data_IF_255986110039
#
_entry.id   IF_255986110039
#
_cell.length_a   1.000
_cell.length_b   1.000
_cell.length_c   1.000
_cell.angle_alpha   90.00
_cell.angle_beta   90.00
_cell.angle_gamma   90.00
#
_symmetry.space_group_name_H-M   'P 1'
#
loop_
_entity.id
_entity.type
_entity.pdbx_description
1 polymer ?
#
# COMPACT_ATOMS: atom_id res chain seq x y z
N UNK A 1 31.44 -14.29 12.08
CA UNK A 1 29.84 -15.81 11.66
C UNK A 1 28.93 -15.29 12.85
N UNK A 2 27.75 -15.70 12.13
CA UNK A 2 26.49 -15.35 12.98
C UNK A 2 26.19 -16.77 13.09
N UNK A 3 25.73 -16.77 14.89
CA UNK A 3 24.87 -18.05 15.15
C UNK A 3 23.94 -17.74 15.93
N UNK A 4 22.85 -18.57 15.37
CA UNK A 4 21.24 -18.59 15.55
C UNK A 4 21.14 -19.71 15.94
N UNK A 5 19.60 -19.85 17.39
CA UNK A 5 19.71 -21.11 18.23
C UNK A 5 18.29 -21.73 16.54
N UNK A 6 18.82 -22.60 16.51
CA UNK A 6 17.60 -23.90 15.82
C UNK A 6 16.60 -24.28 16.18
N UNK A 7 15.79 -24.44 16.18
CA UNK A 7 14.72 -25.16 17.03
C UNK A 7 13.47 -26.12 15.86
N UNK A 8 13.24 -27.21 16.44
CA UNK A 8 12.63 -27.89 15.49
C UNK A 8 11.16 -28.73 16.50
N UNK A 9 10.07 -28.50 15.35
CA UNK A 9 8.84 -29.21 16.47
C UNK A 9 7.72 -29.92 15.46
N UNK A 10 9.15 -30.36 14.32
CA UNK A 10 7.81 -30.68 13.21
C UNK A 10 8.27 -30.21 11.60
N UNK A 11 8.81 -28.86 12.46
CA UNK A 11 9.50 -27.83 10.98
C UNK A 11 10.61 -27.18 11.56
N UNK A 12 11.41 -26.52 10.81
CA UNK A 12 12.86 -25.90 11.39
C UNK A 12 12.41 -24.64 11.66
N UNK A 13 13.25 -24.05 12.65
CA UNK A 13 12.79 -22.29 13.00
C UNK A 13 13.79 -21.74 13.73
N UNK A 14 14.21 -20.32 13.45
CA UNK A 14 15.00 -19.80 14.81
C UNK A 14 14.11 -18.76 15.21
N UNK A 15 13.24 -17.99 14.47
CA UNK A 15 12.01 -17.18 14.97
C UNK A 15 10.86 -17.58 14.80
N UNK A 16 9.90 -16.83 14.45
CA UNK A 16 8.29 -16.65 13.92
C UNK A 16 8.28 -18.33 12.42
N UNK A 17 8.78 -17.84 11.89
CA UNK A 17 8.87 -19.09 10.43
C UNK A 17 9.04 -19.86 10.36
N UNK A 18 8.51 -20.38 9.92
CA UNK A 18 8.46 -22.39 10.04
C UNK A 18 8.60 -22.68 8.74
N UNK A 19 10.12 -23.69 8.25
CA UNK A 19 10.26 -24.63 7.08
C UNK A 19 9.97 -25.53 6.92
N UNK A 20 9.92 -26.66 5.88
CA UNK A 20 9.79 -27.61 5.52
C UNK A 20 11.50 -27.89 5.44
N UNK A 21 12.31 -27.38 5.16
CA UNK A 21 13.80 -28.14 5.35
C UNK A 21 14.88 -26.34 5.47
N UNK A 22 15.91 -27.16 6.33
CA UNK A 22 17.21 -26.17 6.78
C UNK A 22 17.67 -25.35 5.83
N UNK A 23 17.28 -26.07 4.18
CA UNK A 23 17.99 -25.03 3.40
C UNK A 23 17.15 -24.35 2.91
N UNK A 24 15.73 -23.94 3.31
CA UNK A 24 14.79 -22.79 2.68
C UNK A 24 15.07 -21.92 4.11
N UNK A 25 15.31 -22.57 5.53
CA UNK A 25 15.11 -21.82 6.31
C UNK A 25 16.41 -20.76 6.10
N UNK A 26 17.62 -21.07 5.78
CA UNK A 26 19.16 -20.58 5.62
C UNK A 26 18.83 -19.65 4.53
N UNK A 27 18.22 -20.11 3.33
CA UNK A 27 18.35 -18.90 2.08
C UNK A 27 16.79 -18.51 1.97
N UNK A 28 16.06 -18.29 3.28
CA UNK A 28 15.35 -17.20 3.41
C UNK A 28 15.94 -15.88 4.45
N UNK A 29 16.98 -16.00 5.51
CA UNK A 29 17.62 -16.10 6.86
C UNK A 29 18.31 -14.91 6.36
N UNK A 30 19.55 -15.76 4.60
CA UNK A 30 20.45 -15.13 4.32
C UNK A 30 19.74 -14.15 2.89
N UNK A 31 18.72 -14.02 2.48
CA UNK A 31 17.95 -12.87 1.70
C UNK A 31 17.63 -11.98 2.79
N UNK A 32 16.94 -12.11 3.98
CA UNK A 32 16.62 -11.44 5.01
C UNK A 32 17.75 -10.18 5.65
N UNK A 33 18.63 -11.11 5.68
CA UNK A 33 20.33 -10.68 6.44
C UNK A 33 20.84 -9.44 5.22
N UNK A 34 20.91 -9.96 4.03
CA UNK A 34 21.74 -9.17 3.00
C UNK A 34 21.07 -7.98 2.49
N UNK A 35 19.36 -8.27 2.21
CA UNK A 35 18.51 -7.08 2.29
C UNK A 35 17.87 -5.87 3.24
N UNK A 36 18.28 -6.52 4.64
CA UNK A 36 18.18 -5.50 6.01
C UNK A 36 19.73 -4.60 5.58
N UNK A 37 20.54 -5.34 5.89
CA UNK A 37 22.44 -4.87 5.52
C UNK A 37 22.29 -3.88 5.04
N UNK A 38 21.67 -4.30 3.18
CA UNK A 38 21.81 -3.57 2.30
C UNK A 38 21.08 -2.20 2.27
N UNK A 39 19.50 -2.36 2.36
CA UNK A 39 18.62 -1.52 2.27
C UNK A 39 18.13 -1.05 3.66
N UNK A 40 18.26 -1.10 4.63
CA UNK A 40 17.98 -0.66 5.84
C UNK A 40 16.91 0.26 5.74
N UNK A 41 18.21 1.55 5.51
CA UNK A 41 17.77 3.20 5.06
C UNK A 41 16.28 3.55 4.03
N UNK A 42 16.56 2.37 3.09
CA UNK A 42 15.21 2.47 2.01
C UNK A 42 14.03 1.93 2.75
N UNK A 43 14.40 0.63 3.18
CA UNK A 43 13.18 0.18 3.98
C UNK A 43 12.50 0.89 5.04
N UNK A 44 13.39 1.88 6.25
CA UNK A 44 12.57 2.71 7.02
C UNK A 44 11.96 3.59 6.33
N UNK A 45 12.70 4.44 5.29
CA UNK A 45 11.66 5.47 3.92
C UNK A 45 10.45 4.62 3.27
N UNK A 46 9.85 3.13 3.32
CA UNK A 46 9.36 3.07 2.17
C UNK A 46 7.86 3.60 2.63
N UNK A 47 7.61 3.80 3.86
CA UNK A 47 6.31 4.33 4.93
C UNK A 47 6.17 5.65 4.29
N UNK A 48 6.94 6.72 4.48
CA UNK A 48 7.14 7.82 3.96
C UNK A 48 6.07 8.50 3.08
N UNK A 49 6.05 7.63 1.95
CA UNK A 49 5.18 8.54 0.81
C UNK A 49 4.41 7.30 0.43
N UNK A 50 3.46 6.89 1.26
CA UNK A 50 2.75 5.42 0.96
C UNK A 50 1.51 5.81 -0.16
N UNK A 51 1.58 4.95 -1.16
CA UNK A 51 0.83 5.25 -2.37
C UNK A 51 -0.50 4.40 -2.12
N UNK A 52 -0.60 3.50 -0.97
CA UNK A 52 -2.56 2.94 -0.72
C UNK A 52 -3.20 3.76 -1.28
N UNK A 53 -3.21 5.40 -1.28
CA UNK A 53 -4.35 6.25 -1.21
C UNK A 53 -4.59 6.61 -2.58
N UNK A 54 -3.67 6.28 -3.45
CA UNK A 54 -3.95 6.59 -5.45
C UNK A 54 -4.25 5.03 -5.62
N UNK A 55 -4.16 4.34 -4.79
CA UNK A 55 -4.23 2.72 -5.63
C UNK A 55 -5.71 2.08 -5.29
N UNK A 56 -6.16 1.37 -6.14
CA UNK A 56 -7.39 0.11 -5.87
C UNK A 56 -8.76 0.95 -6.11
N UNK A 57 -9.61 0.19 -5.81
CA UNK A 57 -11.18 0.57 -6.01
C UNK A 57 -11.28 2.18 -4.98
N UNK A 58 -10.76 2.20 -4.10
CA UNK A 58 -11.41 3.09 -3.59
C UNK A 58 -10.80 4.96 -4.05
N UNK A 59 -9.63 5.02 -4.83
CA UNK A 59 -9.40 5.86 -5.51
C UNK A 59 -10.53 5.97 -6.78
N UNK A 60 -10.61 5.14 -7.60
CA UNK A 60 -11.72 5.30 -8.41
C UNK A 60 -12.90 5.54 -8.06
N UNK A 61 -13.58 5.07 -7.07
CA UNK A 61 -14.47 5.63 -6.49
C UNK A 61 -14.66 6.80 -6.13
N UNK A 62 -13.84 7.65 -5.25
CA UNK A 62 -13.58 9.24 -4.95
C UNK A 62 -13.97 9.85 -6.33
N UNK A 63 -13.25 9.68 -7.33
CA UNK A 63 -12.60 9.93 -8.63
C UNK A 63 -14.28 10.26 -8.75
N UNK A 64 -15.05 9.16 -8.92
CA UNK A 64 -16.34 9.51 -9.40
C UNK A 64 -17.46 9.91 -8.53
N UNK A 65 -16.90 10.24 -7.23
CA UNK A 65 -17.90 10.99 -6.62
C UNK A 65 -17.30 12.26 -6.71
N UNK A 66 -16.51 12.56 -6.94
CA UNK A 66 -15.66 13.89 -6.86
C UNK A 66 -16.35 14.57 -8.96
N UNK A 67 -15.79 13.88 -9.65
CA UNK A 67 -16.78 14.31 -10.90
C UNK A 67 -18.39 14.32 -11.17
N UNK A 68 -19.38 13.15 -9.96
CA UNK A 68 -20.60 13.73 -10.24
C UNK A 68 -20.77 14.96 -9.38
N UNK A 69 -20.07 15.49 -8.05
CA UNK A 69 -20.34 16.66 -7.26
C UNK A 69 -19.60 18.08 -8.32
N UNK A 70 -18.77 17.71 -9.23
CA UNK A 70 -18.59 19.14 -9.76
C UNK A 70 -19.41 18.99 -11.23
N UNK A 71 -20.01 17.65 -11.32
CA UNK A 71 -20.86 18.18 -12.52
C UNK A 71 -22.28 18.85 -11.94
N UNK A 72 -23.16 18.42 -10.41
CA UNK A 72 -23.73 19.24 -10.16
C UNK A 72 -23.73 20.46 -9.75
N UNK A 73 -22.31 20.89 -9.98
CA UNK A 73 -22.02 22.48 -9.75
C UNK A 73 -21.46 23.34 -11.25
N UNK A 74 -22.65 23.01 -12.13
CA UNK A 74 -22.29 23.64 -12.91
C UNK A 74 -23.86 24.47 -13.07
N UNK A 75 -23.60 25.60 -13.14
CA UNK A 75 -24.57 27.35 -13.02
C UNK A 75 -26.36 26.98 -13.31
N UNK A 76 -27.24 27.23 -12.31
CA UNK A 76 -28.10 27.29 -12.62
C UNK A 76 -29.03 28.28 -13.71
N UNK A 77 -29.55 27.22 -14.97
CA UNK A 77 -29.75 28.19 -16.02
C UNK A 77 -30.89 29.13 -15.88
N UNK A 78 -30.02 30.38 -15.97
CA UNK A 78 -30.89 31.26 -16.02
C UNK A 78 -32.09 31.74 -16.77
N UNK A 79 -33.37 31.40 -16.50
CA UNK A 79 -34.59 31.25 -17.22
C UNK A 79 -34.78 33.03 -17.06
N UNK A 80 -34.88 34.05 -18.36
CA UNK A 80 -35.27 35.48 -18.46
C UNK A 80 -36.67 35.21 -19.09
N UNK A 81 -37.16 35.69 -18.00
CA UNK A 81 -39.03 35.79 -18.86
C UNK A 81 -38.72 37.42 -19.18
N UNK A 82 -38.93 38.10 -20.19
CA UNK A 82 -39.42 39.11 -20.79
C UNK A 82 -40.38 39.56 -20.27
N UNK A 83 -40.74 40.57 -19.51
CA UNK A 83 -41.44 41.41 -19.44
C UNK A 83 -41.79 42.83 -19.35
N UNK A 84 -43.00 42.77 -20.30
CA UNK A 84 -43.64 43.75 -21.39
C UNK A 84 -43.72 45.03 -20.41
N UNK A 85 -43.39 46.46 -20.63
CA UNK A 85 -43.86 47.64 -20.77
C UNK A 85 -43.38 48.89 -21.53
N UNK A 86 -43.84 49.01 -21.83
CA UNK A 86 -45.49 49.86 -22.09
C UNK A 86 -45.87 50.33 -22.93
#
# INVERSE_FOLDING_TARGET
TLNYRLFYDGKHFVGEKRFESVHDLVTDGLITLYIETKAAEYIAKMTTNPIYQHLGYTSLLRDKITHRLNRTRSEPKKVTFQQDEK
#
